data_IF_523765033838
#
_entry.id   IF_523765033838
#
_cell.length_a   1.000
_cell.length_b   1.000
_cell.length_c   1.000
_cell.angle_alpha   90.00
_cell.angle_beta   90.00
_cell.angle_gamma   90.00
#
_symmetry.space_group_name_H-M   'P 1'
#
loop_
_entity.id
_entity.type
_entity.pdbx_description
1 polymer ?
#
# COMPACT_ATOMS: atom_id res chain seq x y z
N UNK A 1 20.00 -26.37 1.88
CA UNK A 1 20.90 -24.99 0.87
C UNK A 1 21.79 -25.15 2.08
N UNK A 2 21.78 -24.51 3.28
CA UNK A 2 22.43 -24.18 4.26
C UNK A 2 23.50 -24.69 4.81
N UNK A 3 23.26 -25.90 5.12
CA UNK A 3 24.16 -27.55 5.61
C UNK A 3 24.77 -27.91 4.60
N UNK A 4 24.71 -27.75 3.20
CA UNK A 4 25.13 -28.14 2.06
C UNK A 4 26.39 -26.94 2.21
N UNK A 5 26.40 -25.83 2.07
CA UNK A 5 27.52 -24.91 1.77
C UNK A 5 28.18 -24.81 3.23
N UNK A 6 27.65 -25.14 4.44
CA UNK A 6 28.57 -24.88 5.77
C UNK A 6 29.68 -25.18 5.76
N UNK A 7 30.82 -25.69 4.54
CA UNK A 7 31.94 -26.38 4.56
C UNK A 7 32.71 -25.04 4.27
N UNK A 8 31.87 -23.99 3.01
CA UNK A 8 32.64 -23.18 2.51
C UNK A 8 32.40 -21.41 3.18
N UNK A 9 31.60 -21.44 4.54
CA UNK A 9 31.78 -20.52 5.11
C UNK A 9 32.77 -19.81 5.64
N UNK A 10 34.06 -21.26 6.49
CA UNK A 10 34.63 -20.72 6.78
C UNK A 10 36.40 -20.83 5.99
N UNK A 11 36.36 -20.51 4.65
CA UNK A 11 37.11 -19.97 3.76
C UNK A 11 37.86 -18.54 3.96
N UNK A 12 39.30 -18.50 4.46
CA UNK A 12 39.58 -17.39 4.75
C UNK A 12 39.21 -16.17 3.38
N UNK A 13 39.01 -14.88 3.39
CA UNK A 13 38.58 -13.80 2.41
C UNK A 13 37.20 -14.22 1.63
N UNK A 14 36.50 -15.27 1.79
CA UNK A 14 35.37 -15.53 1.45
C UNK A 14 34.30 -14.68 2.36
N UNK A 15 33.28 -13.93 1.80
CA UNK A 15 32.05 -13.53 2.55
C UNK A 15 30.58 -13.85 2.39
N UNK A 16 29.86 -14.29 2.54
CA UNK A 16 28.91 -15.42 2.47
C UNK A 16 27.62 -13.83 2.78
N UNK A 17 26.79 -13.22 2.05
CA UNK A 17 25.85 -12.31 1.82
C UNK A 17 24.87 -13.19 1.80
N UNK A 18 23.73 -13.43 3.03
CA UNK A 18 22.15 -14.14 2.49
C UNK A 18 21.10 -13.39 2.73
N UNK A 19 20.46 -13.00 1.55
CA UNK A 19 19.08 -12.50 1.32
C UNK A 19 18.30 -13.24 1.17
N UNK A 20 17.53 -13.28 2.59
CA UNK A 20 16.30 -14.47 2.95
C UNK A 20 15.21 -13.63 3.93
N UNK A 21 13.82 -14.06 3.59
CA UNK A 21 12.66 -13.87 4.34
C UNK A 21 13.43 -15.42 5.64
N UNK A 22 13.79 -14.59 6.64
CA UNK A 22 13.86 -15.49 7.81
C UNK A 22 12.97 -15.81 8.99
N UNK A 23 11.90 -15.66 8.54
CA UNK A 23 10.61 -16.46 8.91
C UNK A 23 10.21 -17.68 8.20
N UNK A 24 10.23 -17.51 6.98
CA UNK A 24 10.28 -18.72 6.12
C UNK A 24 11.59 -19.60 6.09
N UNK A 25 12.55 -18.79 6.62
CA UNK A 25 14.18 -20.21 6.62
C UNK A 25 13.63 -20.75 7.38
N UNK A 26 13.26 -20.35 8.93
CA UNK A 26 12.55 -21.14 10.43
C UNK A 26 11.77 -22.14 10.26
N UNK A 27 10.74 -21.30 9.19
CA UNK A 27 9.36 -22.39 9.41
C UNK A 27 9.81 -24.01 8.58
N UNK A 28 10.89 -23.73 7.14
CA UNK A 28 11.38 -24.49 6.43
C UNK A 28 12.31 -25.73 7.78
N UNK A 29 13.37 -24.94 8.34
CA UNK A 29 13.97 -25.81 9.44
C UNK A 29 13.07 -26.38 10.48
N UNK A 30 12.03 -25.94 11.02
CA UNK A 30 11.07 -26.64 11.69
C UNK A 30 10.86 -27.72 11.07
N UNK A 31 10.02 -27.31 9.37
CA UNK A 31 9.48 -28.63 8.82
C UNK A 31 10.32 -29.71 8.47
N UNK A 32 11.64 -29.76 8.67
CA UNK A 32 12.63 -30.51 8.25
C UNK A 32 13.02 -31.47 9.45
N UNK A 33 13.35 -30.42 10.91
CA UNK A 33 13.65 -31.07 11.76
C UNK A 33 12.93 -31.52 12.97
N UNK A 34 11.56 -30.90 12.94
CA UNK A 34 10.60 -30.76 13.84
C UNK A 34 10.66 -29.66 14.80
N UNK A 35 9.24 -29.07 14.99
CA UNK A 35 8.89 -28.14 16.30
C UNK A 35 9.60 -28.25 17.63
N UNK A 36 10.79 -29.42 17.75
CA UNK A 36 11.15 -29.32 18.74
C UNK A 36 13.01 -28.32 18.86
N UNK A 37 12.87 -28.17 17.57
CA UNK A 37 14.35 -27.39 17.80
C UNK A 37 14.02 -26.36 17.44
N UNK A 38 14.52 -25.41 18.33
CA UNK A 38 14.38 -24.02 18.28
C UNK A 38 15.27 -23.39 17.10
N UNK A 39 14.68 -23.09 15.79
CA UNK A 39 14.84 -22.47 14.39
C UNK A 39 16.21 -21.38 14.19
N UNK A 40 15.34 -20.59 15.51
CA UNK A 40 16.64 -19.50 15.70
C UNK A 40 17.71 -19.85 15.76
N UNK A 41 17.98 -21.02 17.44
CA UNK A 41 19.36 -21.17 17.75
C UNK A 41 19.92 -22.42 16.75
N UNK A 42 19.55 -22.54 15.66
CA UNK A 42 19.91 -23.38 14.44
C UNK A 42 20.64 -22.56 13.50
N UNK A 43 19.87 -21.72 13.15
CA UNK A 43 20.89 -20.03 12.13
C UNK A 43 21.67 -19.89 12.26
N UNK A 44 21.20 -19.61 14.05
CA UNK A 44 22.61 -18.60 14.56
C UNK A 44 24.26 -19.54 15.04
N UNK A 45 23.98 -20.69 14.20
CA UNK A 45 25.15 -21.96 13.60
C UNK A 45 25.82 -21.17 12.63
N UNK A 46 25.50 -20.46 11.76
CA UNK A 46 25.44 -19.83 10.50
C UNK A 46 25.82 -18.42 10.08
N UNK A 47 24.86 -17.55 11.02
CA UNK A 47 24.37 -16.46 10.48
C UNK A 47 25.05 -15.42 11.59
N UNK A 48 26.72 -14.77 11.45
CA UNK A 48 27.28 -14.29 12.65
C UNK A 48 26.30 -12.84 12.56
N UNK A 49 26.25 -12.25 11.68
CA UNK A 49 25.59 -11.14 11.49
C UNK A 49 24.01 -10.69 10.95
N UNK A 50 23.03 -9.67 11.34
CA UNK A 50 21.94 -9.85 10.71
C UNK A 50 21.45 -8.23 10.65
N UNK A 51 21.51 -7.74 9.25
CA UNK A 51 20.97 -6.82 9.06
C UNK A 51 19.22 -6.56 8.14
N UNK A 52 18.67 -5.80 8.84
CA UNK A 52 17.38 -6.05 8.64
C UNK A 52 17.24 -4.48 7.32
N UNK A 53 16.29 -4.22 6.62
CA UNK A 53 16.04 -3.50 5.70
C UNK A 53 15.07 -2.22 7.33
N UNK A 54 14.96 -1.32 7.15
CA UNK A 54 14.27 -0.41 7.84
C UNK A 54 13.35 -0.38 7.27
N UNK A 55 12.12 -0.39 8.10
CA UNK A 55 10.66 -0.10 7.75
C UNK A 55 10.29 1.58 7.58
N UNK A 56 11.47 2.41 8.09
CA UNK A 56 11.28 3.54 7.95
C UNK A 56 12.72 4.24 8.25
N UNK A 57 12.92 5.69 7.79
CA UNK A 57 14.24 6.38 7.33
C UNK A 57 14.18 7.52 7.94
N UNK A 58 14.94 8.49 8.47
CA UNK A 58 15.11 9.77 8.62
C UNK A 58 15.30 10.38 7.18
N UNK A 59 14.49 11.07 6.72
CA UNK A 59 14.77 12.45 5.69
C UNK A 59 15.25 13.63 6.61
N UNK A 60 15.90 14.10 5.36
CA UNK A 60 17.06 15.62 6.33
C UNK A 60 17.11 15.36 7.21
N UNK A 61 17.81 14.13 8.11
CA UNK A 61 17.67 14.06 9.49
C UNK A 61 16.95 14.10 10.62
N UNK A 62 15.55 14.22 10.40
CA UNK A 62 14.60 14.73 11.58
C UNK A 62 12.83 13.94 10.96
N UNK A 63 12.78 13.85 9.64
CA UNK A 63 11.26 13.59 9.43
C UNK A 63 11.51 12.14 9.18
N UNK A 64 10.47 11.17 10.29
CA UNK A 64 10.25 10.33 10.31
C UNK A 64 9.74 9.51 8.55
N UNK A 65 9.92 8.90 7.75
CA UNK A 65 9.02 8.44 6.67
C UNK A 65 9.16 6.79 6.46
N UNK A 66 8.08 6.72 5.88
CA UNK A 66 8.42 5.09 5.59
C UNK A 66 9.16 4.78 4.70
N UNK A 67 9.77 3.50 4.77
CA UNK A 67 10.92 3.41 3.31
C UNK A 67 10.17 3.37 2.18
N UNK A 68 9.16 2.55 2.32
CA UNK A 68 7.91 2.11 0.85
C UNK A 68 7.86 3.81 0.24
N UNK A 69 7.66 4.85 1.02
CA UNK A 69 7.30 5.97 0.32
C UNK A 69 8.83 6.58 -0.72
N UNK A 70 9.84 6.07 0.21
CA UNK A 70 11.40 6.72 -0.42
C UNK A 70 11.43 5.56 -1.66
N UNK A 71 11.01 4.29 -1.40
CA UNK A 71 11.14 3.58 -2.96
C UNK A 71 10.22 4.09 -3.80
N UNK A 72 9.29 4.64 -3.26
CA UNK A 72 8.19 5.08 -4.11
C UNK A 72 9.02 6.26 -4.99
N UNK A 73 9.68 6.92 -4.55
CA UNK A 73 9.95 8.18 -5.36
C UNK A 73 10.96 7.79 -5.98
N UNK A 74 12.02 6.74 -6.17
CA UNK A 74 13.24 5.74 -6.36
C UNK A 74 12.31 5.49 -8.22
N UNK A 75 11.16 4.74 -7.53
CA UNK A 75 10.21 4.00 -9.09
C UNK A 75 9.93 5.28 -9.64
N UNK A 76 9.48 6.38 -9.62
CA UNK A 76 8.95 7.47 -10.37
C UNK A 76 10.11 7.60 -11.31
N UNK A 77 11.16 7.86 -10.76
CA UNK A 77 12.43 8.56 -11.78
C UNK A 77 13.37 7.08 -12.97
N UNK A 78 11.67 5.92 -12.78
CA UNK A 78 12.49 4.78 -13.66
C UNK A 78 11.64 5.43 -14.72
N UNK A 79 10.31 5.70 -15.06
CA UNK A 79 9.93 5.69 -16.09
C UNK A 79 8.51 7.03 -16.15
N UNK A 80 8.76 7.80 -17.45
CA UNK A 80 8.30 9.22 -17.82
C UNK A 80 6.77 9.02 -17.29
N UNK A 81 5.85 8.01 -17.52
CA UNK A 81 4.72 7.73 -17.30
C UNK A 81 4.39 7.97 -15.67
N UNK A 82 5.36 7.13 -14.48
CA UNK A 82 5.17 7.17 -13.33
C UNK A 82 5.27 8.72 -12.71
N UNK A 83 6.27 9.41 -13.36
CA UNK A 83 7.06 11.06 -13.32
C UNK A 83 5.52 11.80 -13.58
N UNK A 84 4.98 11.61 -14.26
CA UNK A 84 3.63 12.17 -14.86
C UNK A 84 2.39 12.29 -13.72
N UNK A 85 2.33 10.96 -13.28
CA UNK A 85 1.52 11.00 -12.24
C UNK A 85 1.44 11.20 -11.36
N UNK A 86 2.67 11.20 -10.81
CA UNK A 86 3.48 11.74 -9.45
C UNK A 86 3.25 13.10 -9.20
N UNK A 87 3.83 13.56 -10.85
CA UNK A 87 3.72 15.49 -10.66
C UNK A 87 2.14 15.82 -10.40
N UNK A 88 0.71 14.80 -10.41
CA UNK A 88 -0.10 15.37 -10.31
C UNK A 88 -0.58 14.92 -8.85
N UNK A 89 -0.69 13.90 -9.00
CA UNK A 89 -1.36 13.15 -7.62
C UNK A 89 -0.27 12.60 -6.63
N UNK A 90 1.07 12.92 -6.69
CA UNK A 90 2.20 12.48 -5.65
C UNK A 90 1.98 12.21 -4.42
N UNK A 91 1.48 13.78 -3.87
CA UNK A 91 0.89 13.28 -2.23
C UNK A 91 -0.03 12.38 -1.71
N UNK A 92 -1.45 11.86 -3.23
CA UNK A 92 -2.21 11.24 -2.69
C UNK A 92 -1.52 9.76 -2.73
N UNK A 93 -0.56 9.60 -3.35
CA UNK A 93 -0.19 8.49 -3.60
C UNK A 93 1.03 8.00 -2.33
N UNK A 94 1.62 8.96 -1.48
CA UNK A 94 2.26 8.57 -0.75
C UNK A 94 1.35 8.62 0.59
N UNK A 95 0.84 9.47 0.87
CA UNK A 95 -0.61 9.19 1.60
C UNK A 95 -0.76 8.01 1.57
N UNK A 96 -1.66 7.30 0.48
CA UNK A 96 -1.92 5.75 0.28
C UNK A 96 -0.60 4.99 0.71
N UNK A 97 0.12 5.00 -0.03
CA UNK A 97 1.14 3.98 0.60
C UNK A 97 1.72 3.90 2.07
N UNK A 98 1.63 5.32 3.23
CA UNK A 98 2.47 5.30 4.35
C UNK A 98 0.77 5.00 5.21
N UNK A 99 -0.77 5.17 5.18
CA UNK A 99 -1.69 4.73 5.60
C UNK A 99 -2.02 3.57 5.14
N UNK A 100 -1.83 2.49 3.96
CA UNK A 100 -1.82 0.90 4.05
C UNK A 100 -1.02 0.32 4.42
N UNK A 101 0.08 1.17 4.50
CA UNK A 101 2.10 0.30 5.26
C UNK A 101 2.11 -0.92 4.36
N UNK A 102 1.90 -0.12 2.67
CA UNK A 102 2.70 -0.95 1.87
C UNK A 102 4.41 -1.75 2.07
N UNK A 103 4.47 -2.79 1.54
CA UNK A 103 5.88 -3.11 1.71
C UNK A 103 6.35 -2.79 0.69
N UNK A 104 8.23 -2.62 0.50
CA UNK A 104 8.89 -2.85 -0.79
C UNK A 104 8.08 -3.44 -1.87
N UNK A 105 8.03 -4.39 -1.85
CA UNK A 105 7.73 -5.48 -2.64
C UNK A 105 5.95 -5.27 -3.21
N UNK A 106 4.94 -4.97 -2.23
CA UNK A 106 3.82 -4.19 -2.81
C UNK A 106 4.40 -2.88 -3.50
N UNK A 107 5.16 -1.76 -2.33
CA UNK A 107 4.98 -0.47 -3.45
C UNK A 107 5.87 -1.06 -5.27
N UNK A 108 6.30 -2.43 -5.76
CA UNK A 108 6.92 -2.16 -6.53
C UNK A 108 5.78 -2.79 -7.73
N UNK A 109 4.82 -3.48 -6.64
CA UNK A 109 3.92 -4.14 -7.56
C UNK A 109 2.62 -3.27 -8.40
N UNK A 110 2.74 -2.34 -7.24
CA UNK A 110 2.03 -1.08 -7.48
C UNK A 110 2.30 -0.13 -8.50
N UNK A 111 3.32 0.37 -8.33
CA UNK A 111 3.94 0.72 -9.43
C UNK A 111 3.68 0.41 -10.72
N UNK A 112 4.51 -0.97 -11.01
CA UNK A 112 4.13 -1.59 -12.17
C UNK A 112 3.21 -1.80 -12.96
N UNK A 113 2.06 -2.14 -12.16
CA UNK A 113 0.50 -2.34 -12.38
C UNK A 113 -0.11 -0.75 -12.70
N UNK A 114 0.17 0.57 -12.18
CA UNK A 114 -0.02 1.69 -12.78
C UNK A 114 0.62 2.04 -13.91
N UNK A 115 2.01 1.59 -14.16
CA UNK A 115 2.65 1.93 -15.28
C UNK A 115 2.02 1.30 -16.05
N UNK A 116 1.68 0.26 -16.18
CA UNK A 116 0.85 -0.93 -17.27
C UNK A 116 -0.21 -0.35 -17.85
N UNK A 117 -0.98 0.24 -16.46
CA UNK A 117 -2.45 0.87 -16.41
C UNK A 117 -2.28 1.87 -18.18
N UNK A 118 -1.34 2.89 -17.12
CA UNK A 118 -1.24 4.22 -18.05
C UNK A 118 -0.66 3.55 -19.35
N UNK A 119 0.69 2.79 -19.62
CA UNK A 119 0.87 2.50 -21.19
C UNK A 119 -0.10 2.01 -22.22
N UNK A 120 -1.10 1.29 -21.29
CA UNK A 120 -2.21 0.72 -22.03
C UNK A 120 -3.35 1.87 -22.29
N UNK A 121 -3.49 2.69 -21.89
CA UNK A 121 -4.47 3.58 -21.46
C UNK A 121 -3.99 5.50 -22.67
N UNK A 122 -2.84 4.76 -22.59
CA UNK A 122 -2.27 6.50 -22.66
C UNK A 122 -2.90 7.56 -23.91
N UNK A 123 -3.67 6.73 -24.95
CA UNK A 123 -4.97 7.37 -26.29
C UNK A 123 -5.94 7.74 -25.69
N UNK A 124 -6.45 7.67 -24.29
CA UNK A 124 -7.82 7.71 -23.64
C UNK A 124 -7.43 8.43 -22.28
N UNK A 125 -6.72 7.76 -21.29
CA UNK A 125 -6.72 8.83 -20.16
C UNK A 125 -5.72 10.04 -20.05
N UNK A 126 -5.45 10.74 -20.89
CA UNK A 126 -5.14 12.16 -21.09
C UNK A 126 -5.79 13.03 -20.26
N UNK A 127 -6.58 12.50 -18.86
CA UNK A 127 -6.55 13.76 -18.12
C UNK A 127 -5.42 14.31 -16.84
N UNK A 128 -5.59 15.21 -17.84
CA UNK A 128 -4.64 16.21 -16.85
C UNK A 128 -4.95 16.96 -15.33
N UNK A 129 -6.53 15.96 -14.71
CA UNK A 129 -7.10 16.44 -14.00
C UNK A 129 -6.94 15.43 -12.49
N UNK A 130 -6.69 16.40 -11.53
CA UNK A 130 -6.02 15.87 -10.41
C UNK A 130 -6.74 14.12 -9.96
N UNK A 131 -8.08 14.80 -9.81
CA UNK A 131 -9.45 13.76 -9.42
C UNK A 131 -9.46 12.48 -10.02
N UNK A 132 -9.26 12.44 -11.53
CA UNK A 132 -10.05 11.37 -12.15
C UNK A 132 -8.59 10.74 -12.10
N UNK A 133 -6.98 11.40 -11.68
CA UNK A 133 -6.05 10.46 -11.68
C UNK A 133 -6.04 9.66 -10.30
N UNK A 134 -6.56 10.11 -9.20
CA UNK A 134 -6.71 9.45 -7.97
C UNK A 134 -8.03 8.42 -7.98
N UNK A 135 -8.75 8.63 -8.40
CA UNK A 135 -9.56 7.88 -9.13
C UNK A 135 -9.06 6.72 -9.88
N UNK A 136 -8.15 6.85 -10.34
CA UNK A 136 -7.01 5.42 -11.27
C UNK A 136 -6.14 5.20 -10.47
N UNK A 137 -5.71 5.99 -9.83
CA UNK A 137 -5.04 5.25 -8.69
C UNK A 137 -5.44 4.82 -7.77
N UNK A 138 -6.49 4.95 -7.33
CA UNK A 138 -7.28 3.77 -6.21
C UNK A 138 -7.89 2.82 -6.83
N UNK A 139 -8.24 2.92 -8.24
CA UNK A 139 -8.99 1.88 -8.67
C UNK A 139 -7.35 0.64 -9.33
N UNK A 140 -6.28 1.01 -9.66
CA UNK A 140 -5.00 0.51 -10.00
C UNK A 140 -4.62 -0.02 -8.31
N UNK A 141 -5.06 0.42 -7.09
CA UNK A 141 -4.45 0.26 -5.64
C UNK A 141 -5.29 -0.97 -5.18
N UNK A 142 -6.74 -1.00 -5.34
CA UNK A 142 -7.63 -2.25 -5.13
C UNK A 142 -7.73 -3.30 -6.59
N UNK A 143 -7.27 -3.06 -7.67
CA UNK A 143 -7.00 -3.92 -8.28
C UNK A 143 -5.62 -4.92 -7.78
N UNK A 144 -4.56 -4.27 -7.62
CA UNK A 144 -3.24 -4.78 -7.05
C UNK A 144 -3.77 -5.88 -5.42
N UNK A 145 -4.65 -5.49 -5.00
CA UNK A 145 -4.64 -5.83 -3.21
C UNK A 145 -6.07 -5.99 -2.83
N UNK A 146 -6.80 -5.95 -3.80
CA UNK A 146 -8.52 -6.28 -3.38
C UNK A 146 -9.03 -7.50 -3.61
N UNK A 147 -9.38 -8.34 -2.96
CA UNK A 147 -10.14 -9.52 -3.65
C UNK A 147 -11.23 -9.35 -4.40
N UNK A 148 -10.85 -10.05 -5.33
CA UNK A 148 -12.08 -9.57 -6.66
C UNK A 148 -13.53 -10.39 -6.32
N UNK A 149 -13.66 -11.40 -5.67
CA UNK A 149 -14.51 -12.17 -5.45
C UNK A 149 -15.48 -11.34 -4.12
N UNK A 150 -14.49 -10.53 -3.39
CA UNK A 150 -15.51 -9.54 -2.43
C UNK A 150 -16.05 -8.56 -3.34
N UNK A 151 -15.46 -7.89 -4.39
CA UNK A 151 -15.56 -6.78 -5.09
C UNK A 151 -16.63 -6.85 -6.43
N UNK A 152 -16.99 -8.34 -6.78
CA UNK A 152 -17.93 -8.98 -7.93
C UNK A 152 -19.14 -8.70 -7.61
N UNK A 153 -19.88 -8.63 -6.16
CA UNK A 153 -21.43 -8.58 -5.84
C UNK A 153 -21.33 -6.70 -6.45
N UNK A 154 -22.78 -6.57 -6.20
CA UNK A 154 -23.36 -6.07 -6.14
C UNK A 154 -22.98 -5.16 -4.55
N UNK A 155 -22.56 -3.57 -4.64
CA UNK A 155 -22.14 -2.80 -2.98
C UNK A 155 -23.23 -3.45 -1.53
N UNK A 156 -22.57 -4.17 -1.20
CA UNK A 156 -23.16 -4.33 0.08
C UNK A 156 -22.45 -4.06 1.24
N UNK A 157 -23.20 -3.72 2.37
CA UNK A 157 -22.01 -3.26 3.45
C UNK A 157 -21.18 -4.07 3.93
N UNK A 158 -21.04 -5.46 3.71
CA UNK A 158 -19.70 -6.02 3.64
C UNK A 158 -18.77 -5.49 2.83
N UNK A 159 -19.13 -5.40 1.48
CA UNK A 159 -17.96 -5.05 0.31
C UNK A 159 -17.63 -3.58 0.95
N UNK A 160 -18.46 -2.66 1.26
CA UNK A 160 -18.33 -1.27 2.01
C UNK A 160 -16.88 -1.07 2.97
N UNK A 161 -17.25 -2.02 4.26
CA UNK A 161 -16.43 -2.51 5.02
C UNK A 161 -15.44 -2.94 4.88
N UNK A 162 -15.19 -4.09 3.61
CA UNK A 162 -14.18 -4.58 3.36
C UNK A 162 -13.26 -3.27 2.16
N UNK A 163 -13.54 -2.81 1.59
CA UNK A 163 -12.61 -1.48 0.80
C UNK A 163 -12.52 -0.39 1.88
N UNK A 164 -13.05 -0.19 2.86
CA UNK A 164 -13.14 0.81 3.85
C UNK A 164 -11.26 0.01 4.73
N UNK A 165 -11.65 -1.38 5.02
CA UNK A 165 -10.86 -1.95 5.53
C UNK A 165 -9.20 -1.76 4.81
N UNK A 166 -9.38 -2.25 3.50
CA UNK A 166 -8.71 -1.96 2.48
C UNK A 166 -7.48 -0.88 2.20
N UNK A 167 -8.50 0.37 2.35
CA UNK A 167 -8.05 1.90 2.17
C UNK A 167 -7.64 2.49 3.56
N UNK A 168 -7.69 1.99 4.54
CA UNK A 168 -7.26 2.05 6.10
C UNK A 168 -8.08 3.18 5.87
N UNK A 169 -9.44 3.05 5.56
CA UNK A 169 -10.63 4.10 6.63
C UNK A 169 -11.47 3.71 7.54
N UNK A 170 -11.10 4.57 8.29
CA UNK A 170 -11.90 4.19 9.83
C UNK A 170 -13.44 4.67 9.86
N UNK A 171 -13.26 5.82 9.22
CA UNK A 171 -14.67 6.94 9.28
C UNK A 171 -14.70 7.96 8.22
N UNK A 172 -16.20 8.00 7.50
CA UNK A 172 -15.72 9.25 6.80
C UNK A 172 -16.33 10.90 7.36
N UNK A 173 -15.21 11.49 7.88
CA UNK A 173 -14.90 13.27 8.61
C UNK A 173 -16.34 14.08 8.34
N UNK A 174 -17.59 13.84 7.88
CA UNK A 174 -18.56 14.42 7.99
C UNK A 174 -18.12 15.80 9.34
N UNK A 175 -17.92 15.69 10.24
CA UNK A 175 -17.62 17.00 11.07
C UNK A 175 -15.95 17.47 10.61
N UNK A 176 -16.00 18.56 9.79
CA UNK A 176 -14.99 19.52 9.34
C UNK A 176 -15.07 20.78 9.71
N UNK A 177 -14.19 21.68 9.89
CA UNK A 177 -14.16 23.50 10.00
C UNK A 177 -13.50 23.86 8.35
N UNK A 178 -12.34 23.15 7.85
CA UNK A 178 -11.66 23.04 6.48
C UNK A 178 -11.74 22.25 6.11
N UNK A 179 -11.77 22.27 4.52
CA UNK A 179 -11.70 21.10 4.08
C UNK A 179 -10.69 20.81 3.65
N UNK A 180 -8.96 21.28 3.55
CA UNK A 180 -8.46 20.18 4.05
C UNK A 180 -7.70 19.69 5.24
N UNK A 181 -8.82 19.63 5.89
CA UNK A 181 -8.97 18.48 6.66
C UNK A 181 -9.53 17.32 6.53
N UNK A 182 -10.08 17.19 5.70
CA UNK A 182 -10.91 15.77 4.79
C UNK A 182 -9.59 14.94 4.02
N UNK A 183 -9.34 13.91 4.35
CA UNK A 183 -8.42 13.46 3.56
C UNK A 183 -8.61 13.14 2.24
N UNK A 184 -7.78 13.22 1.40
CA UNK A 184 -8.60 13.06 -0.52
C UNK A 184 -9.24 11.79 -0.69
N UNK A 185 -8.51 10.66 0.00
CA UNK A 185 -8.67 9.05 0.27
C UNK A 185 -10.37 8.86 0.25
N UNK A 186 -10.90 10.08 1.35
CA UNK A 186 -11.98 9.43 2.15
C UNK A 186 -13.38 10.15 0.97
N UNK A 187 -12.85 11.44 0.49
CA UNK A 187 -13.65 11.95 -0.62
C UNK A 187 -14.12 10.90 -2.20
N UNK A 188 -12.55 10.33 -1.95
CA UNK A 188 -12.71 8.76 -3.23
C UNK A 188 -13.59 7.97 -2.58
N UNK A 189 -13.19 7.64 -1.25
CA UNK A 189 -14.26 6.16 -1.18
C UNK A 189 -15.46 6.40 -0.89
N UNK A 190 -15.77 8.24 -0.25
CA UNK A 190 -16.85 8.30 -0.18
C UNK A 190 -18.10 8.55 -1.84
N UNK A 191 -17.17 8.74 -2.69
CA UNK A 191 -17.86 8.80 -4.16
C UNK A 191 -18.02 7.13 -5.05
N UNK A 192 -17.24 6.29 -4.55
CA UNK A 192 -17.68 4.62 -4.72
C UNK A 192 -18.76 4.18 -3.69
N UNK A 193 -18.92 4.76 -2.76
CA UNK A 193 -20.35 4.24 -1.45
C UNK A 193 -21.59 5.15 -1.58
N UNK A 194 -21.48 6.68 -2.04
CA UNK A 194 -22.68 7.67 -1.98
C UNK A 194 -23.74 7.09 -2.39
N UNK A 195 -24.13 6.12 -3.23
CA UNK A 195 -25.43 5.58 -3.67
C UNK A 195 -26.05 4.59 -2.58
N UNK A 196 -25.11 4.26 -1.96
CA UNK A 196 -25.25 2.99 -0.78
C UNK A 196 -24.82 3.04 0.08
N UNK A 197 -24.92 4.71 0.87
CA UNK A 197 -23.85 4.93 1.94
C UNK A 197 -24.84 4.63 3.37
N UNK A 198 -26.22 4.17 2.94
CA UNK A 198 -26.72 4.12 4.13
C UNK A 198 -27.32 2.21 4.43
N UNK A 199 -26.60 1.73 3.66
CA UNK A 199 -25.96 -0.01 4.01
C UNK A 199 -25.23 -0.32 5.34
N UNK A 200 -24.09 0.91 5.51
CA UNK A 200 -23.33 0.64 6.34
C UNK A 200 -23.45 1.80 7.30
N UNK A 201 -23.64 1.18 8.90
CA UNK A 201 -24.22 2.08 9.96
C UNK A 201 -22.71 3.20 10.05
N UNK A 202 -21.74 2.40 9.67
CA UNK A 202 -19.85 2.85 10.07
C UNK A 202 -19.87 4.30 9.27
N UNK A 203 -20.54 4.03 8.15
CA UNK A 203 -20.29 4.79 7.46
C UNK A 203 -21.65 6.22 7.26
N UNK A 204 -22.40 5.52 7.63
CA UNK A 204 -23.74 6.32 7.56
C UNK A 204 -23.76 7.57 8.29
N UNK A 205 -23.82 9.40 7.30
CA UNK A 205 -23.83 10.68 8.27
C UNK A 205 -25.32 10.15 9.30
N UNK A 206 -24.79 11.13 10.41
CA UNK A 206 -25.73 10.96 11.64
C UNK A 206 -27.19 12.19 11.27
N UNK A 207 -26.88 13.27 10.14
CA UNK A 207 -28.00 14.07 9.47
C UNK A 207 -28.37 14.08 8.38
N UNK A 208 -29.12 14.56 7.63
CA UNK A 208 -29.50 15.05 5.97
C UNK A 208 -28.23 16.16 5.94
N UNK A 209 -27.66 17.19 7.14
CA UNK A 209 -27.34 18.03 6.97
C UNK A 209 -25.79 17.68 6.63
N UNK A 210 -25.36 16.79 7.52
CA UNK A 210 -23.77 15.87 7.45
C UNK A 210 -23.82 15.45 5.88
N UNK A 211 -24.97 14.94 5.30
CA UNK A 211 -24.88 14.00 4.05
C UNK A 211 -24.49 15.26 3.06
N UNK A 212 -25.66 16.41 2.98
CA UNK A 212 -25.49 17.18 2.13
C UNK A 212 -23.85 18.41 2.36
N UNK A 213 -23.73 18.21 2.90
CA UNK A 213 -22.33 19.39 3.50
C UNK A 213 -21.34 18.66 2.68
N UNK A 214 -21.35 17.00 3.19
CA UNK A 214 -19.49 16.33 2.28
C UNK A 214 -20.23 15.62 0.89
N UNK A 215 -21.51 15.67 0.35
CA UNK A 215 -21.88 15.61 -1.44
C UNK A 215 -21.34 17.01 -1.75
N UNK A 216 -21.71 18.28 -1.46
CA UNK A 216 -21.10 18.97 -1.85
C UNK A 216 -19.74 19.38 -2.16
N UNK A 217 -18.91 19.00 -1.28
CA UNK A 217 -17.32 18.51 -1.46
C UNK A 217 -16.94 17.96 -2.15
N UNK A 218 -18.06 16.26 -2.27
CA UNK A 218 -17.57 15.76 -3.61
C UNK A 218 -18.00 15.98 -4.94
N UNK A 219 -18.86 17.19 -4.93
CA UNK A 219 -19.43 17.58 -6.43
C UNK A 219 -18.38 18.70 -6.67
N UNK A 220 -18.17 19.49 -6.01
CA UNK A 220 -16.75 20.65 -6.27
C UNK A 220 -15.38 19.66 -7.00
N UNK A 221 -15.15 18.23 -6.98
CA UNK A 221 -14.13 17.54 -8.23
C UNK A 221 -14.86 16.93 -9.14
N UNK A 222 -16.05 16.83 -9.38
CA UNK A 222 -17.14 16.38 -10.24
C UNK A 222 -17.40 17.36 -11.95
#
# INVERSE_FOLDING_TARGET
IIETIKHIFDINNVFFILVTNTEQLKASINHIYGYSINSQKYLDKFIKYTITLPDTCLINGHNVCKTSVIYWDHLVGETTLLNKINSLVGSFICDLIQRTNLSLRETQTFSRNLNIFRLLNDNECKSNDPFINMIVVVAVFIHCFGDKEKLKQEITAESISYLADLLNIKEIPYSYERRSQIPEISIIFFGIIKDSITLNERFAPKSDEELKKFTNVYTDYE
#
